data_IF_627627784301
#
_entry.id   IF_627627784301
#
_cell.length_a   1.000
_cell.length_b   1.000
_cell.length_c   1.000
_cell.angle_alpha   90.00
_cell.angle_beta   90.00
_cell.angle_gamma   90.00
#
_symmetry.space_group_name_H-M   'P 1'
#
loop_
_entity.id
_entity.type
_entity.pdbx_description
1 polymer ?
#
# COMPACT_ATOMS: atom_id res chain seq x y z
N UNK A 1 -21.05 17.42 18.37
CA UNK A 1 -21.69 18.88 18.00
C UNK A 1 -20.69 20.07 17.57
N UNK A 2 -19.82 20.01 16.49
CA UNK A 2 -19.40 20.73 16.18
C UNK A 2 -19.66 20.65 14.28
N UNK A 3 -20.12 21.83 14.21
CA UNK A 3 -20.47 22.07 12.62
C UNK A 3 -20.37 22.75 11.92
N UNK A 4 -19.42 22.68 10.93
CA UNK A 4 -18.21 23.79 10.56
C UNK A 4 -18.97 23.90 8.83
N UNK A 5 -20.25 24.79 8.68
CA UNK A 5 -20.87 25.32 7.26
C UNK A 5 -19.70 26.14 6.54
N UNK A 6 -19.24 25.91 5.81
CA UNK A 6 -18.47 26.59 4.82
C UNK A 6 -19.22 26.38 3.88
N UNK A 7 -20.42 27.67 3.43
CA UNK A 7 -20.88 27.80 2.27
C UNK A 7 -19.85 28.17 1.29
N UNK A 8 -18.94 27.74 0.35
CA UNK A 8 -19.52 28.03 -0.86
C UNK A 8 -20.15 27.13 -1.79
N UNK A 9 -20.64 27.96 -2.75
CA UNK A 9 -21.07 27.39 -4.22
C UNK A 9 -21.01 25.88 -4.22
N UNK A 10 -21.59 24.97 -3.88
CA UNK A 10 -21.99 24.26 -4.12
C UNK A 10 -22.51 23.19 -5.69
N UNK A 11 -22.58 23.64 -6.93
CA UNK A 11 -23.20 22.79 -8.00
C UNK A 11 -23.31 21.97 -8.48
N UNK A 12 -22.69 21.25 -7.96
CA UNK A 12 -22.07 19.85 -8.31
C UNK A 12 -20.87 19.04 -7.88
N UNK A 13 -20.91 17.71 -8.18
CA UNK A 13 -19.58 17.13 -8.14
C UNK A 13 -18.44 16.98 -9.07
N UNK A 14 -17.44 17.27 -9.09
CA UNK A 14 -16.68 17.27 -10.06
C UNK A 14 -16.20 15.92 -9.53
N UNK A 15 -15.61 14.81 -10.66
CA UNK A 15 -14.98 13.81 -10.70
C UNK A 15 -13.97 13.68 -11.64
N UNK A 16 -12.29 13.35 -11.25
CA UNK A 16 -11.46 13.42 -12.21
C UNK A 16 -10.42 12.41 -12.24
N UNK A 17 -10.66 11.21 -13.23
CA UNK A 17 -9.18 9.90 -13.07
C UNK A 17 -7.76 10.37 -13.23
N UNK A 18 -7.53 10.20 -12.12
CA UNK A 18 -5.77 10.59 -11.84
C UNK A 18 -4.88 9.26 -12.43
N UNK A 19 -4.23 9.69 -13.11
CA UNK A 19 -3.41 7.91 -13.02
C UNK A 19 -2.52 7.59 -11.87
N UNK A 20 -2.65 6.71 -11.60
CA UNK A 20 -1.84 6.21 -10.19
C UNK A 20 -0.56 6.24 -10.65
N UNK A 21 0.78 6.47 -9.45
CA UNK A 21 1.90 6.51 -9.33
C UNK A 21 2.99 5.96 -10.11
N UNK A 22 2.37 4.50 -10.67
CA UNK A 22 3.13 4.14 -11.98
C UNK A 22 2.84 4.05 -13.15
N UNK A 23 1.33 5.55 -13.34
CA UNK A 23 1.30 5.18 -14.81
C UNK A 23 0.18 4.72 -15.59
N UNK A 24 -0.30 3.94 -14.20
CA UNK A 24 -2.11 3.07 -14.66
C UNK A 24 -2.93 3.63 -14.87
N UNK A 25 -4.10 3.91 -15.65
CA UNK A 25 -5.43 4.64 -15.66
C UNK A 25 -6.36 3.07 -15.15
N UNK A 26 -7.01 3.27 -14.17
CA UNK A 26 -8.67 2.84 -13.51
C UNK A 26 -9.52 2.76 -14.70
N UNK A 27 -10.59 2.59 -13.78
CA UNK A 27 -12.22 3.07 -14.49
C UNK A 27 -12.92 3.65 -13.38
N UNK A 28 -13.39 4.95 -13.57
CA UNK A 28 -14.16 5.61 -12.39
C UNK A 28 -15.21 5.64 -13.49
N UNK A 29 -16.60 5.47 -12.22
CA UNK A 29 -17.91 4.82 -13.08
C UNK A 29 -18.61 6.10 -12.27
N UNK A 30 -19.04 7.33 -12.64
CA UNK A 30 -20.09 8.40 -11.95
C UNK A 30 -21.57 8.06 -12.29
N UNK A 31 -22.23 7.57 -11.79
CA UNK A 31 -23.54 7.52 -11.78
C UNK A 31 -24.68 8.35 -10.61
N UNK A 32 -25.82 8.56 -11.19
CA UNK A 32 -26.89 9.30 -10.84
C UNK A 32 -28.06 8.64 -11.32
N UNK A 33 -29.30 9.16 -10.73
CA UNK A 33 -30.58 8.30 -11.07
C UNK A 33 -30.67 8.30 -12.38
N UNK A 34 -30.60 9.34 -12.90
CA UNK A 34 -30.67 9.45 -14.44
C UNK A 34 -29.61 8.43 -15.34
N UNK A 35 -28.57 7.89 -14.89
CA UNK A 35 -27.50 7.20 -15.47
C UNK A 35 -26.03 7.31 -15.06
N UNK A 36 -25.37 7.45 -15.92
CA UNK A 36 -23.87 6.79 -15.70
C UNK A 36 -22.95 7.63 -16.58
N UNK A 37 -22.11 8.12 -16.04
CA UNK A 37 -20.23 7.92 -17.30
C UNK A 37 -19.73 6.89 -16.67
N UNK A 38 -18.55 6.66 -17.63
CA UNK A 38 -17.19 5.99 -17.17
C UNK A 38 -16.06 6.79 -17.97
N UNK A 39 -15.17 6.77 -17.02
CA UNK A 39 -14.20 7.95 -17.36
C UNK A 39 -12.99 6.37 -17.04
N UNK A 40 -11.81 6.58 -18.11
CA UNK A 40 -11.00 5.54 -18.59
C UNK A 40 -9.32 5.95 -19.04
N UNK A 41 -9.77 7.38 -18.88
CA UNK A 41 -8.32 8.30 -19.31
C UNK A 41 -8.01 9.11 -18.21
N UNK A 42 -6.83 8.91 -17.90
CA UNK A 42 -5.91 9.97 -17.19
C UNK A 42 -6.46 11.03 -17.54
N UNK A 43 -7.07 12.67 -16.95
CA UNK A 43 -7.67 13.60 -16.40
C UNK A 43 -9.11 13.50 -17.16
N UNK A 44 -9.73 12.71 -17.83
CA UNK A 44 -10.94 12.58 -18.20
C UNK A 44 -11.58 12.98 -16.89
N UNK A 45 -12.62 13.97 -16.94
CA UNK A 45 -13.50 14.03 -15.67
C UNK A 45 -15.08 14.07 -15.80
N UNK A 46 -16.22 14.32 -15.74
CA UNK A 46 -17.29 14.35 -15.63
C UNK A 46 -17.61 15.06 -14.25
N UNK A 47 -19.08 16.10 -14.47
CA UNK A 47 -19.48 16.87 -13.30
C UNK A 47 -20.92 16.19 -13.38
N UNK A 48 -21.16 15.68 -12.02
CA UNK A 48 -22.61 15.73 -11.53
C UNK A 48 -22.80 16.66 -11.18
N UNK A 49 -24.22 17.38 -11.57
CA UNK A 49 -24.84 18.60 -10.73
C UNK A 49 -25.59 18.18 -9.72
N UNK A 50 -26.70 17.54 -10.10
CA UNK A 50 -27.41 16.75 -8.74
C UNK A 50 -27.69 15.31 -9.40
N UNK A 51 -28.55 14.52 -8.92
CA UNK A 51 -28.94 13.45 -8.84
C UNK A 51 -29.80 12.97 -9.96
N UNK A 52 -30.65 14.00 -10.29
CA UNK A 52 -31.88 14.11 -11.45
C UNK A 52 -31.02 14.62 -12.62
N UNK A 53 -30.09 14.67 -12.94
CA UNK A 53 -29.45 15.08 -14.05
C UNK A 53 -28.47 14.13 -14.29
N UNK A 54 -27.79 13.59 -16.00
CA UNK A 54 -27.07 12.74 -16.37
C UNK A 54 -25.73 13.74 -16.36
N UNK A 55 -24.43 13.08 -15.70
CA UNK A 55 -23.02 13.61 -15.76
C UNK A 55 -22.79 14.00 -17.08
N UNK A 56 -21.91 14.84 -17.22
CA UNK A 56 -21.31 15.61 -18.74
C UNK A 56 -20.86 15.08 -19.12
N UNK A 57 -20.23 14.75 -19.78
CA UNK A 57 -19.71 14.19 -21.03
C UNK A 57 -18.30 14.27 -20.25
N UNK A 58 -17.76 13.13 -20.67
CA UNK A 58 -16.31 12.96 -20.05
C UNK A 58 -15.49 13.76 -21.38
N UNK A 59 -14.78 14.49 -20.91
CA UNK A 59 -13.81 15.52 -20.86
C UNK A 59 -12.14 15.55 -19.74
N UNK A 60 -11.27 15.69 -20.87
CA UNK A 60 -9.78 15.81 -20.49
C UNK A 60 -9.63 17.00 -19.89
N UNK A 61 -9.09 17.19 -18.28
CA UNK A 61 -8.82 17.93 -17.65
C UNK A 61 -7.31 18.31 -18.26
N UNK A 62 -6.59 19.59 -18.36
CA UNK A 62 -4.94 19.64 -18.06
C UNK A 62 -4.98 19.67 -17.16
N UNK A 63 -3.54 19.34 -17.05
CA UNK A 63 -3.00 18.85 -15.46
C UNK A 63 -2.71 20.28 -14.32
N UNK A 64 -2.77 21.42 -15.45
CA UNK A 64 -2.60 22.77 -14.44
C UNK A 64 -3.50 23.07 -13.66
N UNK A 65 -4.97 22.52 -14.60
CA UNK A 65 -6.60 23.24 -14.08
C UNK A 65 -6.82 22.05 -13.18
N UNK A 66 -6.99 20.71 -13.26
CA UNK A 66 -6.40 19.49 -12.25
C UNK A 66 -5.67 20.43 -10.73
N UNK A 67 -4.51 20.43 -10.91
CA UNK A 67 -3.91 21.29 -9.74
C UNK A 67 -4.40 22.47 -8.98
N UNK A 68 -5.22 22.89 -10.02
CA UNK A 68 -5.66 23.96 -9.39
C UNK A 68 -7.24 23.96 -8.54
N UNK A 69 -8.16 22.67 -9.51
CA UNK A 69 -9.33 23.19 -8.82
C UNK A 69 -9.31 21.94 -7.79
N UNK A 70 -8.66 20.97 -7.66
CA UNK A 70 -8.09 19.74 -6.57
C UNK A 70 -7.03 19.46 -5.43
N UNK A 71 -6.79 20.76 -5.53
CA UNK A 71 -5.33 21.33 -4.70
C UNK A 71 -5.32 20.88 -3.13
N UNK A 72 -6.54 20.94 -2.40
CA UNK A 72 -7.14 20.39 -1.60
C UNK A 72 -7.30 18.94 -1.15
N UNK A 73 -7.86 18.36 -2.06
CA UNK A 73 -8.06 16.95 -2.58
C UNK A 73 -6.62 16.16 -2.91
N UNK A 74 -6.05 16.79 -3.48
CA UNK A 74 -4.53 16.08 -4.07
C UNK A 74 -3.47 16.35 -2.53
N UNK A 75 -4.11 17.45 -1.69
CA UNK A 75 -2.85 17.42 -0.72
C UNK A 75 -3.54 16.70 0.62
N UNK A 76 -4.88 16.14 0.52
CA UNK A 76 -5.32 15.11 1.50
C UNK A 76 -4.78 13.59 0.88
N UNK A 77 -4.51 13.48 0.01
CA UNK A 77 -4.06 12.02 -0.50
C UNK A 77 -3.79 11.33 0.60
N UNK A 78 -4.08 9.60 0.68
CA UNK A 78 -3.46 8.61 2.06
C UNK A 78 -2.41 9.09 2.10
N UNK A 79 -0.86 8.69 2.81
CA UNK A 79 0.01 8.82 1.95
C UNK A 79 0.30 6.50 1.71
N UNK A 80 0.48 6.68 0.63
CA UNK A 80 0.88 4.85 -0.42
C UNK A 80 1.66 4.43 1.19
N UNK A 81 1.68 3.06 1.11
CA UNK A 81 2.48 2.52 2.09
C UNK A 81 3.79 2.07 1.58
N UNK A 82 4.52 1.67 2.63
CA UNK A 82 6.25 1.08 1.88
C UNK A 82 6.78 -0.01 2.12
N UNK A 83 6.96 -0.33 0.96
CA UNK A 83 7.10 -1.88 1.05
C UNK A 83 9.00 -2.33 1.28
N UNK A 84 9.72 -3.21 1.86
CA UNK A 84 10.64 -3.74 1.68
C UNK A 84 11.10 -5.32 1.81
N UNK A 85 11.52 -5.67 1.45
CA UNK A 85 11.93 -7.19 1.25
C UNK A 85 13.01 -7.29 1.77
N UNK A 86 13.62 -7.96 3.06
CA UNK A 86 14.61 -8.72 4.24
C UNK A 86 14.48 -9.76 3.52
N UNK A 87 15.79 -10.66 3.15
CA UNK A 87 16.18 -11.97 3.25
C UNK A 87 16.88 -12.43 4.28
N UNK A 88 16.68 -13.71 4.28
CA UNK A 88 17.89 -14.40 5.65
C UNK A 88 18.36 -15.66 4.70
N UNK A 89 19.59 -16.05 5.61
CA UNK A 89 20.13 -16.80 5.73
C UNK A 89 19.52 -17.90 5.52
N UNK A 90 20.33 -19.08 5.01
CA UNK A 90 19.33 -20.53 4.98
C UNK A 90 19.38 -20.97 6.11
N UNK A 91 17.94 -22.05 5.99
CA UNK A 91 17.51 -22.29 7.86
C UNK A 91 17.54 -21.31 8.72
N UNK A 92 17.85 -20.12 8.78
CA UNK A 92 18.03 -18.95 9.96
C UNK A 92 17.36 -18.34 9.78
N UNK A 93 16.95 -17.74 10.93
CA UNK A 93 16.37 -16.56 11.67
C UNK A 93 17.71 -14.93 11.13
N UNK A 94 18.87 -15.48 10.87
CA UNK A 94 19.98 -14.16 10.60
C UNK A 94 19.50 -13.68 9.29
N UNK A 95 19.24 -12.28 9.20
CA UNK A 95 19.59 -11.66 7.88
C UNK A 95 20.71 -11.52 6.84
N UNK A 96 20.36 -11.67 6.13
CA UNK A 96 22.04 -11.34 5.17
C UNK A 96 22.24 -9.88 5.23
N UNK A 97 23.74 -10.02 5.20
CA UNK A 97 24.13 -8.41 5.61
C UNK A 97 23.80 -7.21 4.76
N UNK A 98 22.90 -7.36 3.57
CA UNK A 98 23.20 -6.67 2.44
C UNK A 98 21.06 -5.75 3.67
N UNK A 99 20.56 -6.75 3.50
CA UNK A 99 18.93 -6.98 4.31
C UNK A 99 19.11 -6.33 5.55
N UNK A 100 20.33 -6.48 6.56
CA UNK A 100 20.87 -5.76 7.61
C UNK A 100 21.15 -4.14 7.68
N UNK A 101 21.52 -3.77 6.25
CA UNK A 101 21.61 -2.42 6.01
C UNK A 101 20.32 -1.68 5.73
N UNK A 102 19.04 -2.28 5.58
CA UNK A 102 18.10 -1.73 5.14
C UNK A 102 17.09 -1.56 6.21
N UNK A 103 17.84 -1.74 7.86
CA UNK A 103 16.92 -1.64 8.96
C UNK A 103 16.84 0.09 9.31
N UNK A 104 17.80 0.36 8.63
CA UNK A 104 18.20 1.90 9.08
C UNK A 104 17.19 2.39 8.40
N UNK A 105 16.94 2.29 7.00
CA UNK A 105 16.24 3.10 6.28
C UNK A 105 14.41 2.62 6.61
N UNK A 106 14.07 1.68 6.88
CA UNK A 106 13.07 1.50 7.42
C UNK A 106 12.33 1.96 8.69
N UNK A 107 13.07 2.07 9.97
CA UNK A 107 13.39 2.76 10.69
C UNK A 107 13.38 4.26 10.71
N UNK A 108 13.73 5.22 9.93
CA UNK A 108 13.40 6.15 8.93
C UNK A 108 12.15 6.40 8.43
N UNK A 109 11.83 5.25 7.49
CA UNK A 109 10.64 5.83 6.47
C UNK A 109 9.55 5.17 8.06
N UNK A 110 9.34 4.37 8.86
CA UNK A 110 8.71 4.49 10.20
C UNK A 110 8.26 5.41 11.02
N UNK A 111 9.46 6.66 10.97
CA UNK A 111 9.60 7.89 11.55
C UNK A 111 8.93 9.27 10.79
N UNK A 112 9.65 8.98 9.55
CA UNK A 112 9.07 10.07 8.75
C UNK A 112 7.43 10.31 8.34
N UNK A 113 6.97 8.58 8.20
CA UNK A 113 5.06 8.14 7.86
C UNK A 113 4.47 8.63 9.27
N UNK A 114 5.14 9.40 10.45
CA UNK A 114 4.37 8.54 11.85
C UNK A 114 3.51 7.67 12.21
N UNK A 115 3.94 6.35 11.25
CA UNK A 115 3.01 5.19 11.17
C UNK A 115 2.95 4.52 12.27
N UNK A 116 2.10 4.23 12.82
CA UNK A 116 1.14 3.83 13.70
C UNK A 116 0.87 2.38 13.42
N UNK A 117 1.33 2.00 12.50
CA UNK A 117 1.40 0.75 12.08
C UNK A 117 1.93 0.07 11.15
N UNK A 118 3.02 -0.79 11.10
CA UNK A 118 4.09 -1.59 10.02
C UNK A 118 3.87 -3.43 10.34
N UNK A 119 3.86 -3.57 9.44
CA UNK A 119 3.67 -4.88 9.02
C UNK A 119 4.79 -5.42 9.08
N UNK A 120 4.84 -7.13 9.34
CA UNK A 120 6.39 -7.38 9.64
C UNK A 120 5.81 -9.32 9.10
N UNK A 121 6.01 -9.87 7.84
CA UNK A 121 5.47 -10.80 7.62
C UNK A 121 6.66 -11.63 7.26
N UNK A 122 6.85 -12.99 7.86
CA UNK A 122 7.47 -14.03 7.65
C UNK A 122 7.21 -15.20 6.46
N UNK A 123 8.14 -15.21 5.43
CA UNK A 123 8.30 -16.41 4.50
C UNK A 123 9.08 -17.08 4.59
N UNK A 124 8.73 -18.59 3.77
CA UNK A 124 9.70 -19.53 3.67
C UNK A 124 9.18 -20.18 2.15
N UNK A 125 10.37 -20.72 1.51
CA UNK A 125 10.30 -21.52 0.54
C UNK A 125 9.34 -23.27 0.43
N UNK A 126 9.26 -23.62 -0.41
CA UNK A 126 8.50 -25.01 -0.22
C UNK A 126 9.31 -26.24 0.05
N UNK A 127 10.53 -26.21 0.63
CA UNK A 127 10.75 -27.14 1.27
C UNK A 127 10.98 -27.61 2.55
N UNK A 128 10.25 -29.07 3.18
CA UNK A 128 10.13 -29.57 4.38
C UNK A 128 8.70 -28.88 4.63
N UNK A 129 8.19 -29.24 6.24
CA UNK A 129 6.67 -29.16 6.05
C UNK A 129 6.23 -27.71 6.68
N UNK A 130 4.87 -27.44 6.25
CA UNK A 130 3.85 -26.46 5.92
C UNK A 130 3.99 -25.98 7.77
N UNK A 131 4.02 -26.64 8.55
CA UNK A 131 4.41 -26.29 10.00
C UNK A 131 5.43 -26.15 9.81
N UNK A 132 6.20 -26.67 9.87
CA UNK A 132 7.65 -26.31 10.09
C UNK A 132 7.98 -25.05 9.28
N UNK A 133 7.80 -24.57 8.86
CA UNK A 133 7.79 -23.60 7.42
C UNK A 133 7.03 -22.37 8.40
N UNK A 134 5.84 -22.62 8.91
CA UNK A 134 5.01 -21.51 9.71
C UNK A 134 5.33 -21.44 10.56
N UNK A 135 6.51 -21.90 11.63
CA UNK A 135 7.02 -21.53 12.52
C UNK A 135 8.72 -20.88 12.19
N UNK A 136 9.54 -21.44 11.38
CA UNK A 136 10.63 -20.55 11.01
C UNK A 136 10.09 -19.60 10.53
N UNK A 137 9.13 -19.19 9.45
CA UNK A 137 8.79 -17.72 8.92
C UNK A 137 8.66 -16.80 10.10
N UNK A 138 7.84 -17.36 10.97
CA UNK A 138 7.04 -16.51 12.56
C UNK A 138 8.47 -15.91 13.25
N UNK A 139 9.19 -16.96 13.17
CA UNK A 139 11.04 -16.40 13.97
C UNK A 139 11.55 -16.07 13.33
N UNK A 140 11.50 -15.64 11.93
CA UNK A 140 12.10 -14.68 11.42
C UNK A 140 11.22 -13.57 11.31
N UNK A 141 10.17 -13.43 10.97
CA UNK A 141 9.77 -11.86 11.25
C UNK A 141 9.82 -11.24 12.69
N UNK A 142 9.41 -12.29 13.85
CA UNK A 142 10.02 -11.72 14.94
C UNK A 142 11.32 -11.06 15.29
N UNK A 143 12.31 -11.79 14.77
CA UNK A 143 13.92 -11.42 14.70
C UNK A 143 13.74 -9.77 14.35
N UNK A 144 13.52 -9.30 12.72
CA UNK A 144 13.15 -8.53 12.43
C UNK A 144 12.67 -7.28 13.18
N UNK A 145 11.37 -8.06 13.46
CA UNK A 145 10.45 -6.64 14.23
C UNK A 145 11.51 -6.51 15.97
N UNK A 146 12.15 -7.35 16.20
CA UNK A 146 12.82 -7.30 17.45
C UNK A 146 14.14 -6.16 17.15
N UNK A 147 14.71 -6.42 16.57
CA UNK A 147 15.78 -5.59 15.48
C UNK A 147 15.05 -4.05 15.14
N UNK A 148 14.05 -4.01 14.91
CA UNK A 148 13.56 -2.71 14.56
C UNK A 148 12.88 -2.06 16.05
N UNK A 149 12.82 -3.17 17.28
CA UNK A 149 12.55 -2.49 18.16
C UNK A 149 14.10 -1.83 19.07
N UNK A 150 14.78 -2.63 18.75
CA UNK A 150 16.50 -2.59 19.05
C UNK A 150 16.35 -0.79 18.95
N UNK A 151 16.58 -0.61 17.29
CA UNK A 151 16.33 0.70 16.83
C UNK A 151 15.32 2.17 16.99
N UNK A 152 14.50 1.76 17.95
CA UNK A 152 13.64 3.08 18.50
C UNK A 152 12.27 2.66 17.92
N UNK A 153 11.95 1.62 17.53
CA UNK A 153 10.74 1.43 16.49
C UNK A 153 9.47 1.33 18.75
N UNK A 154 8.37 1.48 18.42
CA UNK A 154 7.67 1.67 19.81
C UNK A 154 7.12 -0.35 19.05
N UNK A 155 6.89 -1.30 19.77
CA UNK A 155 6.51 -2.94 19.50
C UNK A 155 4.92 -2.41 19.11
N UNK A 156 4.45 -1.43 20.03
CA UNK A 156 2.84 -1.40 19.65
C UNK A 156 2.60 -0.99 18.05
N UNK A 157 3.36 -0.57 17.38
CA UNK A 157 3.48 -0.23 15.74
C UNK A 157 3.46 -1.40 15.05
N UNK A 158 3.80 -2.68 15.47
CA UNK A 158 4.37 -4.00 14.76
C UNK A 158 3.38 -5.04 15.11
N UNK A 159 2.84 -5.03 13.55
CA UNK A 159 2.14 -6.58 13.62
C UNK A 159 2.94 -7.36 13.10
N UNK A 160 3.23 -8.73 13.85
CA UNK A 160 3.88 -9.84 13.21
C UNK A 160 3.13 -11.08 12.73
N UNK A 161 3.59 -11.46 11.72
CA UNK A 161 2.53 -12.14 11.12
C UNK A 161 3.80 -13.48 10.43
N UNK A 162 3.09 -14.71 10.01
CA UNK A 162 3.93 -15.55 9.22
C UNK A 162 2.47 -15.80 8.33
N UNK A 163 3.32 -16.24 6.88
CA UNK A 163 2.70 -16.68 5.62
C UNK A 163 3.13 -17.99 5.14
N UNK A 164 4.26 -18.78 5.91
CA UNK A 164 4.70 -19.92 5.15
C UNK A 164 5.17 -20.06 3.93
N UNK A 165 4.52 -20.75 3.32
CA UNK A 165 5.03 -21.16 1.86
C UNK A 165 3.54 -21.00 0.93
N UNK A 166 2.74 -20.18 1.83
CA UNK A 166 1.22 -19.96 0.53
C UNK A 166 1.33 -18.70 -0.20
N UNK A 167 2.24 -18.00 -0.02
CA UNK A 167 2.25 -16.59 -0.81
C UNK A 167 3.87 -16.53 -1.04
N UNK A 168 4.20 -17.23 -2.21
CA UNK A 168 5.58 -17.69 -2.88
C UNK A 168 5.72 -16.22 -3.50
N UNK A 169 6.60 -15.43 -3.51
CA UNK A 169 7.30 -14.55 -4.65
C UNK A 169 7.62 -14.71 -5.77
N UNK A 170 8.30 -16.33 -6.03
CA UNK A 170 8.70 -16.62 -7.12
C UNK A 170 7.63 -18.37 -6.82
N UNK A 171 7.08 -18.71 -7.65
CA UNK A 171 6.34 -19.58 -7.96
C UNK A 171 6.54 -21.17 -8.16
N UNK A 172 7.26 -22.17 -6.66
CA UNK A 172 7.50 -23.33 -6.79
C UNK A 172 6.96 -24.25 -6.63
N UNK A 173 7.19 -25.48 -7.14
CA UNK A 173 6.39 -26.58 -6.64
C UNK A 173 6.99 -27.02 -5.63
N UNK A 174 5.95 -27.98 -4.58
CA UNK A 174 6.69 -28.70 -3.30
C UNK A 174 8.22 -29.57 -3.43
N UNK A 175 8.75 -29.48 -2.24
CA UNK A 175 10.13 -29.29 -1.97
C UNK A 175 11.31 -28.52 -2.73
N UNK A 176 11.07 -27.43 -3.13
CA UNK A 176 11.95 -26.55 -3.70
C UNK A 176 12.58 -25.71 -3.08
N UNK A 177 14.08 -25.72 -3.10
CA UNK A 177 14.52 -24.61 -2.28
C UNK A 177 14.81 -23.38 -3.50
N UNK A 178 14.24 -22.43 -2.88
CA UNK A 178 14.16 -20.66 -3.42
C UNK A 178 14.24 -19.92 -2.53
N UNK A 179 15.84 -19.10 -2.77
CA UNK A 179 16.21 -17.93 -1.89
C UNK A 179 15.55 -16.73 -1.96
N UNK A 180 14.83 -16.60 -2.78
CA UNK A 180 13.78 -15.41 -2.75
C UNK A 180 12.68 -15.77 -2.35
N UNK A 181 12.03 -16.73 -1.87
CA UNK A 181 10.70 -16.77 -1.14
C UNK A 181 11.26 -17.10 0.72
N UNK A 182 12.44 -17.17 0.88
CA UNK A 182 13.16 -17.19 2.15
C UNK A 182 13.14 -15.38 2.53
N UNK A 183 12.02 -15.02 2.74
CA UNK A 183 11.93 -13.76 2.88
C UNK A 183 11.06 -13.22 4.71
N UNK A 184 11.57 -11.87 4.77
CA UNK A 184 10.48 -10.82 5.41
C UNK A 184 9.87 -9.80 4.57
N UNK A 185 8.73 -9.51 4.93
CA UNK A 185 8.19 -8.10 4.33
C UNK A 185 7.86 -7.43 5.32
N UNK A 186 8.76 -6.39 5.00
CA UNK A 186 7.97 -5.01 6.18
C UNK A 186 6.90 -4.17 5.04
N UNK A 187 5.81 -4.06 5.99
CA UNK A 187 5.30 -2.61 5.15
C UNK A 187 4.69 -1.79 6.27
N UNK A 188 4.80 -0.30 5.80
CA UNK A 188 4.87 0.86 6.60
C UNK A 188 3.57 1.54 5.99
N UNK A 189 2.61 1.78 6.72
CA UNK A 189 1.31 2.55 6.28
C UNK A 189 0.94 3.52 7.04
#
# INVERSE_FOLDING_TARGET
MICLLLSACAKGSMVVLLPDPDGKVGEVRVQTDKGERVLTKAGQSTTAVDKDSLPSEPAVLPEKEINRVFVDALAAQPRQPVHFILYNLHESVELTPESRKMLDQIVKTIKEMKSVDTSVVGHTDTLGSVEYNYRLSKKRAQEVARLLVKKGVDPKNLEIDSHSEKNLLVPTADEIREPHNRRVEVTVR
#
